data_IF_613801850208
#
_entry.id   IF_613801850208
#
_cell.length_a   1.000
_cell.length_b   1.000
_cell.length_c   1.000
_cell.angle_alpha   90.00
_cell.angle_beta   90.00
_cell.angle_gamma   90.00
#
_symmetry.space_group_name_H-M   'P 1'
#
loop_
_entity.id
_entity.type
_entity.pdbx_description
1 polymer ?
#
# COMPACT_ATOMS: atom_id res chain seq x y z
N UNK A 1 40.49 29.75 -31.65
CA UNK A 1 39.27 29.05 -30.99
C UNK A 1 38.07 29.72 -31.24
N UNK A 2 37.16 28.72 -31.12
CA UNK A 2 36.13 29.80 -31.88
C UNK A 2 35.20 29.80 -31.04
N UNK A 3 35.33 30.26 -29.55
CA UNK A 3 34.18 30.70 -28.67
C UNK A 3 33.07 30.23 -28.62
N UNK A 4 32.70 28.68 -29.20
CA UNK A 4 31.00 28.61 -29.43
C UNK A 4 30.70 27.74 -28.17
N UNK A 5 29.30 28.15 -27.57
CA UNK A 5 28.58 28.21 -26.64
C UNK A 5 28.55 26.72 -26.36
N UNK A 6 28.84 26.08 -25.20
CA UNK A 6 28.84 24.67 -24.37
C UNK A 6 27.46 24.62 -23.47
N UNK A 7 26.47 25.87 -23.47
CA UNK A 7 25.41 25.57 -22.89
C UNK A 7 24.18 25.67 -23.42
N UNK A 8 22.84 24.95 -22.92
CA UNK A 8 22.42 24.38 -23.91
C UNK A 8 20.93 24.03 -23.20
N UNK A 9 19.69 25.01 -23.48
CA UNK A 9 18.45 24.29 -22.23
C UNK A 9 17.36 23.34 -23.11
N UNK A 10 16.61 22.48 -22.39
CA UNK A 10 15.89 21.64 -22.65
C UNK A 10 14.67 21.71 -22.56
N UNK A 11 13.41 21.97 -23.08
CA UNK A 11 12.05 22.31 -22.58
C UNK A 11 11.07 20.97 -23.16
N UNK A 12 10.31 20.91 -22.52
CA UNK A 12 8.93 19.87 -23.05
C UNK A 12 7.67 20.26 -22.67
N UNK A 13 6.57 19.85 -23.32
CA UNK A 13 5.21 19.90 -22.81
C UNK A 13 4.38 18.68 -23.93
N UNK A 14 3.53 17.92 -23.08
CA UNK A 14 3.09 17.34 -23.53
C UNK A 14 1.63 17.58 -25.08
N UNK A 15 1.30 17.26 -25.77
CA UNK A 15 0.83 17.60 -26.71
C UNK A 15 -0.10 17.32 -26.68
N UNK A 16 -1.66 17.61 -27.23
CA UNK A 16 -2.98 17.48 -27.38
C UNK A 16 -3.78 16.85 -25.98
N UNK A 17 -3.45 17.70 -24.87
CA UNK A 17 -3.78 17.37 -23.69
C UNK A 17 -5.12 18.88 -23.52
N UNK A 18 -5.96 18.39 -23.72
CA UNK A 18 -7.21 19.83 -23.52
C UNK A 18 -7.96 19.83 -22.06
N UNK A 19 -7.74 20.70 -22.10
CA UNK A 19 -8.89 21.00 -20.65
C UNK A 19 -9.51 20.76 -20.71
N UNK A 20 -10.15 18.96 -19.54
CA UNK A 20 -11.24 18.68 -19.34
C UNK A 20 -12.32 19.59 -18.97
N UNK A 21 -13.46 19.29 -19.67
CA UNK A 21 -14.82 20.04 -19.24
C UNK A 21 -15.62 19.11 -18.33
N UNK A 22 -15.97 19.37 -17.24
CA UNK A 22 -16.53 18.97 -16.09
C UNK A 22 -18.09 18.50 -16.52
N UNK A 23 -18.50 19.98 -17.09
CA UNK A 23 -20.25 19.46 -17.49
C UNK A 23 -20.74 19.01 -18.79
N UNK A 24 -19.69 18.90 -19.64
CA UNK A 24 -20.42 18.08 -21.17
C UNK A 24 -19.32 16.33 -20.90
N UNK A 25 -18.54 16.07 -19.75
CA UNK A 25 -17.94 15.11 -19.40
C UNK A 25 -16.83 14.67 -21.03
N UNK A 26 -15.99 15.35 -21.12
CA UNK A 26 -15.66 15.38 -22.43
C UNK A 26 -13.70 16.26 -22.49
N UNK A 27 -13.16 15.45 -23.05
CA UNK A 27 -11.78 15.77 -22.97
C UNK A 27 -10.65 15.33 -22.93
N UNK A 28 -8.98 15.21 -23.25
CA UNK A 28 -8.04 14.30 -23.38
C UNK A 28 -7.24 14.62 -22.16
N UNK A 29 -7.60 13.99 -20.99
CA UNK A 29 -6.58 14.23 -19.70
C UNK A 29 -5.37 13.44 -19.33
N UNK A 30 -5.60 12.45 -20.14
CA UNK A 30 -4.35 11.12 -20.02
C UNK A 30 -3.65 11.24 -21.37
N UNK A 31 -1.96 11.43 -21.02
CA UNK A 31 -1.60 10.99 -22.94
C UNK A 31 -1.11 9.69 -23.30
N UNK A 32 -1.43 8.72 -22.14
CA UNK A 32 -1.12 7.10 -22.48
C UNK A 32 -1.96 6.64 -20.86
N UNK A 33 -2.20 5.31 -20.76
CA UNK A 33 -2.87 4.30 -19.81
C UNK A 33 -1.40 3.26 -20.08
N UNK A 34 -0.95 3.06 -18.13
CA UNK A 34 -0.74 1.96 -17.57
C UNK A 34 -1.72 0.76 -17.48
N UNK A 35 -1.11 -0.73 -17.84
CA UNK A 35 -2.12 -1.44 -17.34
C UNK A 35 -1.30 -2.45 -16.99
N UNK A 36 -1.83 -3.37 -16.15
CA UNK A 36 -1.19 -4.36 -15.45
C UNK A 36 -2.28 -5.45 -14.59
N UNK A 37 -2.33 -6.41 -14.46
CA UNK A 37 -2.74 -7.27 -13.59
C UNK A 37 -1.69 -8.20 -12.36
N UNK A 38 -2.48 -8.18 -11.55
CA UNK A 38 -2.22 -9.28 -10.34
C UNK A 38 -2.85 -10.50 -10.09
N UNK A 39 -2.08 -11.69 -9.32
CA UNK A 39 -3.09 -12.71 -9.15
C UNK A 39 -2.28 -12.92 -7.58
N UNK A 40 -2.98 -13.28 -6.56
CA UNK A 40 -2.15 -12.98 -5.24
C UNK A 40 -2.80 -14.19 -4.53
N UNK A 41 -2.21 -14.99 -4.10
CA UNK A 41 -2.76 -16.49 -2.95
C UNK A 41 -2.28 -15.89 -1.47
N UNK A 42 -3.33 -15.99 -0.42
CA UNK A 42 -3.37 -15.88 0.79
C UNK A 42 -3.91 -17.36 1.73
N UNK A 43 -2.73 -17.25 2.89
CA UNK A 43 -3.72 -18.31 3.52
C UNK A 43 -4.18 -17.74 5.05
N UNK A 44 -4.93 -17.55 6.01
CA UNK A 44 -5.57 -17.04 6.89
C UNK A 44 -5.71 -18.08 7.93
N UNK A 45 -5.52 -17.61 9.16
CA UNK A 45 -5.84 -18.30 10.34
C UNK A 45 -7.13 -17.59 10.71
N UNK A 46 -7.85 -18.49 10.79
CA UNK A 46 -9.18 -18.39 11.29
C UNK A 46 -9.49 -17.84 12.85
N UNK A 47 -8.71 -18.41 13.75
CA UNK A 47 -8.67 -18.47 14.88
C UNK A 47 -7.97 -17.04 15.98
N UNK A 48 -6.88 -16.53 14.75
CA UNK A 48 -6.30 -15.52 15.22
C UNK A 48 -6.35 -14.41 14.45
N UNK A 49 -6.75 -14.32 12.48
CA UNK A 49 -7.29 -13.26 12.40
C UNK A 49 -5.83 -13.10 11.31
N UNK A 50 -4.45 -13.47 11.56
CA UNK A 50 -3.31 -13.78 11.27
C UNK A 50 -3.39 -14.20 9.65
N UNK A 51 -2.65 -13.49 8.65
CA UNK A 51 -2.77 -14.22 7.08
C UNK A 51 -1.00 -14.14 6.69
N UNK A 52 -0.66 -15.38 5.50
CA UNK A 52 0.57 -14.92 5.04
C UNK A 52 0.26 -14.39 3.42
N UNK A 53 0.98 -14.03 2.75
CA UNK A 53 0.63 -14.03 1.52
C UNK A 53 1.94 -15.10 0.95
N UNK A 54 1.17 -15.92 0.05
CA UNK A 54 1.79 -17.44 -0.31
C UNK A 54 2.32 -16.67 -1.08
N UNK A 55 1.95 -16.79 -2.47
CA UNK A 55 2.45 -16.23 -3.80
C UNK A 55 1.78 -14.45 -4.16
N UNK A 56 2.22 -13.97 -4.88
CA UNK A 56 1.86 -13.26 -5.99
C UNK A 56 2.83 -12.80 -7.20
N UNK A 57 2.07 -12.64 -8.13
CA UNK A 57 2.50 -12.89 -9.75
C UNK A 57 1.73 -11.49 -10.41
N UNK A 58 2.49 -10.87 -11.16
CA UNK A 58 2.08 -9.44 -11.14
C UNK A 58 3.03 -9.66 -12.90
N UNK A 59 1.90 -8.83 -13.67
CA UNK A 59 2.33 -8.84 -15.31
C UNK A 59 2.01 -6.96 -15.27
N UNK A 60 3.02 -6.51 -15.81
CA UNK A 60 2.49 -4.94 -15.66
C UNK A 60 3.23 -4.89 -17.31
N UNK A 61 2.27 -3.56 -18.30
CA UNK A 61 3.05 -3.50 -19.35
C UNK A 61 3.14 -1.57 -19.26
N UNK A 62 4.48 -1.83 -19.06
CA UNK A 62 5.58 -0.37 -19.01
C UNK A 62 6.11 -0.17 -20.54
N UNK A 63 5.86 -0.70 -21.35
CA UNK A 63 6.08 -0.66 -22.74
C UNK A 63 7.39 -1.01 -23.07
N UNK A 64 8.44 -0.17 -23.77
CA UNK A 64 9.73 -0.49 -23.61
C UNK A 64 10.25 0.06 -22.64
N UNK A 65 10.83 -0.86 -21.66
CA UNK A 65 11.44 -0.76 -20.75
C UNK A 65 12.64 0.43 -20.78
N UNK A 66 13.05 1.53 -20.51
CA UNK A 66 14.15 2.29 -20.42
C UNK A 66 15.20 1.54 -19.23
N UNK A 67 14.57 1.08 -18.21
CA UNK A 67 15.95 0.07 -17.35
C UNK A 67 14.71 -0.61 -16.89
N UNK A 68 14.54 -2.12 -17.03
CA UNK A 68 14.08 -3.06 -16.78
C UNK A 68 14.20 -3.14 -15.46
N UNK A 69 15.61 -2.93 -14.77
CA UNK A 69 15.73 -3.20 -13.27
C UNK A 69 14.39 -2.04 -12.55
N UNK A 70 15.10 -0.95 -12.83
CA UNK A 70 13.92 0.12 -12.07
C UNK A 70 12.79 -0.13 -11.96
N UNK A 71 12.26 -0.09 -13.68
CA UNK A 71 10.85 -0.61 -13.63
C UNK A 71 9.99 -1.88 -12.77
N UNK A 72 10.83 -3.16 -12.50
CA UNK A 72 10.63 -3.80 -11.63
C UNK A 72 10.40 -3.60 -10.53
N UNK A 73 11.51 -2.86 -10.01
CA UNK A 73 11.93 -2.52 -8.22
C UNK A 73 10.69 -0.73 -7.98
N UNK A 74 10.40 -0.18 -9.21
CA UNK A 74 8.69 0.11 -8.84
C UNK A 74 7.52 -0.58 -8.81
N UNK A 75 7.51 -1.53 -9.62
CA UNK A 75 6.00 -2.47 -9.41
C UNK A 75 6.52 -3.01 -7.91
N UNK A 76 7.30 -3.83 -7.43
CA UNK A 76 7.54 -4.20 -6.25
C UNK A 76 7.24 -3.26 -4.79
N UNK A 77 8.08 -2.13 -5.52
CA UNK A 77 7.53 -0.91 -3.64
C UNK A 77 6.33 -0.60 -3.99
N UNK A 78 5.94 -0.38 -5.25
CA UNK A 78 4.29 0.04 -5.50
C UNK A 78 3.33 -0.52 -4.51
N UNK A 79 3.76 -2.31 -4.80
CA UNK A 79 2.61 -3.20 -4.69
C UNK A 79 2.85 -3.92 -3.53
N UNK A 80 3.84 -3.19 -2.48
CA UNK A 80 4.16 -3.40 -1.56
C UNK A 80 3.29 -2.44 -0.27
N UNK A 81 3.58 -1.12 -1.03
CA UNK A 81 2.70 -0.13 -0.53
C UNK A 81 1.76 0.01 -0.44
N UNK A 82 1.07 -0.65 -1.12
CA UNK A 82 -0.94 -1.09 -1.40
C UNK A 82 -0.58 -2.25 -1.14
N UNK A 83 -0.31 -2.92 -0.59
CA UNK A 83 -0.54 -3.85 0.20
C UNK A 83 -0.65 -3.62 1.99
N UNK A 84 0.36 -2.41 2.23
CA UNK A 84 0.06 -2.35 3.53
C UNK A 84 -1.21 -1.31 3.76
N UNK A 85 -1.60 -0.15 3.05
CA UNK A 85 -2.50 0.16 2.62
C UNK A 85 -3.84 -0.57 2.80
N UNK A 86 -3.95 -1.47 2.37
CA UNK A 86 -4.95 -2.63 1.85
C UNK A 86 -5.60 -3.91 3.36
N UNK A 87 -4.00 -4.23 4.20
CA UNK A 87 -4.15 -4.94 5.07
C UNK A 87 -3.70 -4.81 6.25
N UNK A 88 -2.79 -3.96 6.44
CA UNK A 88 -2.30 -3.59 8.34
C UNK A 88 -2.50 -2.05 8.43
N UNK A 89 -2.70 -0.89 7.24
CA UNK A 89 -2.67 0.61 8.06
C UNK A 89 -3.56 0.74 8.42
N UNK A 90 -4.30 0.76 9.48
CA UNK A 90 -5.52 1.13 10.26
C UNK A 90 -5.66 2.43 11.16
N UNK A 91 -6.57 3.29 10.90
CA UNK A 91 -6.66 5.04 11.22
C UNK A 91 -7.92 4.20 12.69
N UNK A 92 -7.55 4.91 13.74
CA UNK A 92 -8.84 4.14 14.89
C UNK A 92 -8.52 5.50 15.82
N UNK A 93 -9.56 5.73 16.49
CA UNK A 93 -9.93 7.82 17.38
C UNK A 93 -10.04 7.41 18.70
N UNK A 94 -9.23 7.89 19.52
CA UNK A 94 -9.33 8.12 21.66
C UNK A 94 -9.58 9.31 22.23
N UNK A 95 -10.23 9.08 23.00
CA UNK A 95 -10.08 10.00 24.06
C UNK A 95 -8.65 10.53 25.45
N UNK A 96 -8.60 11.91 25.26
CA UNK A 96 -7.50 11.78 26.09
C UNK A 96 -7.39 11.53 27.60
N UNK A 97 -5.95 10.67 27.99
CA UNK A 97 -5.73 10.28 29.23
C UNK A 97 -4.67 11.71 29.99
N UNK A 98 -5.09 11.83 31.23
CA UNK A 98 -4.15 13.21 31.73
C UNK A 98 -2.85 13.37 31.17
N UNK A 99 -2.03 13.93 31.09
CA UNK A 99 -0.63 14.55 30.57
C UNK A 99 0.26 14.04 31.61
N UNK A 100 1.43 13.45 31.73
CA UNK A 100 1.96 12.93 32.88
C UNK A 100 3.62 14.16 32.82
N UNK A 101 3.47 14.83 33.42
CA UNK A 101 3.80 16.05 33.58
C UNK A 101 5.73 16.18 33.16
N UNK A 102 6.49 15.15 32.88
CA UNK A 102 7.94 14.80 33.34
C UNK A 102 8.56 14.04 32.20
N UNK A 103 7.71 14.50 30.52
CA UNK A 103 8.78 14.09 29.27
C UNK A 103 9.32 15.22 28.83
N UNK A 104 10.77 15.83 28.46
CA UNK A 104 11.66 16.37 27.96
C UNK A 104 11.94 15.55 26.05
N UNK A 105 12.06 16.70 26.00
CA UNK A 105 12.57 16.39 24.07
C UNK A 105 13.41 16.42 23.61
N UNK A 106 13.77 14.90 23.16
CA UNK A 106 15.49 14.77 22.74
C UNK A 106 15.69 15.92 21.20
N UNK A 107 17.01 16.75 21.61
CA UNK A 107 17.77 17.23 21.00
C UNK A 107 18.83 16.33 20.88
N UNK A 108 19.36 16.38 19.54
CA UNK A 108 20.39 15.93 19.46
C UNK A 108 20.97 14.57 19.25
N UNK A 109 20.62 13.70 17.84
CA UNK A 109 21.70 12.79 17.48
C UNK A 109 21.79 12.71 15.84
N UNK A 110 22.78 13.55 15.46
CA UNK A 110 23.37 13.68 14.04
C UNK A 110 24.49 12.92 14.09
N UNK A 111 24.79 11.55 13.56
CA UNK A 111 25.92 10.78 13.41
C UNK A 111 26.55 11.44 12.04
N UNK A 112 27.66 11.97 11.87
CA UNK A 112 28.31 12.12 10.95
C UNK A 112 29.44 11.05 11.01
N UNK A 113 29.97 10.06 9.69
CA UNK A 113 31.04 8.98 9.43
C UNK A 113 31.11 9.38 7.73
N UNK A 114 32.43 9.78 7.89
CA UNK A 114 33.14 9.86 6.40
C UNK A 114 34.72 8.92 6.49
N UNK A 115 34.40 8.11 5.63
CA UNK A 115 36.16 7.16 5.28
C UNK A 115 35.58 6.76 3.71
N UNK A 116 36.55 5.73 3.41
CA UNK A 116 36.55 5.83 2.07
C UNK A 116 37.23 4.39 1.45
N UNK A 117 36.20 3.95 0.36
CA UNK A 117 37.20 2.66 -0.62
C UNK A 117 36.65 1.58 -0.32
N UNK A 118 35.94 1.21 -1.25
CA UNK A 118 36.33 0.14 -2.43
C UNK A 118 34.87 0.21 -3.38
N UNK A 119 35.11 -0.19 -4.77
CA UNK A 119 34.65 0.08 -6.04
C UNK A 119 33.69 -1.30 -6.05
N UNK A 120 32.40 -1.05 -5.83
CA UNK A 120 31.33 -1.49 -6.04
C UNK A 120 30.36 -1.05 -6.45
N UNK A 121 30.16 -0.40 -7.88
CA UNK A 121 29.59 0.86 -8.17
C UNK A 121 28.24 -0.26 -8.99
N UNK A 122 26.81 0.63 -9.00
CA UNK A 122 26.50 1.47 -8.85
C UNK A 122 24.62 1.79 -8.93
N UNK A 123 24.23 0.56 -9.24
CA UNK A 123 22.55 0.40 -10.10
C UNK A 123 21.55 -0.32 -8.67
N UNK A 124 22.02 -0.59 -7.81
CA UNK A 124 21.05 -1.03 -6.90
C UNK A 124 20.72 0.25 -6.25
N UNK A 125 21.87 0.97 -5.98
CA UNK A 125 21.80 2.92 -5.08
C UNK A 125 20.91 3.43 -5.57
N UNK A 126 20.22 3.34 -6.86
CA UNK A 126 19.21 4.77 -6.90
C UNK A 126 17.64 3.79 -7.15
N UNK A 127 17.26 2.64 -6.80
CA UNK A 127 16.03 2.41 -6.32
C UNK A 127 15.82 2.55 -5.10
N UNK A 128 17.41 2.78 -4.03
CA UNK A 128 16.95 2.89 -2.58
C UNK A 128 16.99 4.06 -2.23
N UNK A 129 16.82 5.41 -3.78
CA UNK A 129 16.64 6.41 -2.81
C UNK A 129 15.48 7.38 -3.50
N UNK A 130 14.98 6.62 -4.81
CA UNK A 130 13.40 7.46 -5.08
C UNK A 130 12.49 6.63 -4.45
N UNK A 131 12.93 5.35 -3.84
CA UNK A 131 11.89 4.71 -2.66
C UNK A 131 11.80 5.60 -1.71
N UNK A 132 13.22 5.69 -1.11
CA UNK A 132 13.34 6.65 0.34
C UNK A 132 12.95 8.05 0.41
N UNK A 133 12.60 8.64 -0.95
CA UNK A 133 11.61 9.53 -1.42
C UNK A 133 10.27 9.63 -1.38
N UNK A 134 9.83 8.51 -1.78
CA UNK A 134 8.87 8.12 -1.92
C UNK A 134 7.82 7.59 -0.40
N UNK A 135 8.88 6.79 0.38
CA UNK A 135 9.19 6.70 1.54
C UNK A 135 8.91 7.97 2.70
N UNK A 136 9.83 9.16 2.32
CA UNK A 136 9.55 10.50 2.91
C UNK A 136 8.81 11.50 2.51
N UNK A 137 7.84 11.16 1.56
CA UNK A 137 6.51 11.79 1.29
C UNK A 137 5.75 11.02 2.08
N UNK A 138 5.56 10.01 2.17
CA UNK A 138 4.30 9.22 2.81
C UNK A 138 4.71 9.21 4.39
N UNK A 139 6.08 9.59 4.70
CA UNK A 139 6.86 9.79 6.07
C UNK A 139 6.12 11.64 6.32
N UNK A 140 6.09 12.58 5.42
CA UNK A 140 5.94 13.76 6.02
C UNK A 140 4.58 14.16 5.54
N UNK A 141 3.46 13.71 5.07
CA UNK A 141 2.12 14.50 4.66
C UNK A 141 0.88 13.31 5.17
N UNK A 142 1.12 11.89 4.87
CA UNK A 142 -0.44 11.50 4.55
C UNK A 142 -0.54 9.96 5.45
N UNK A 143 0.25 9.47 6.13
CA UNK A 143 0.07 7.58 6.69
C UNK A 143 0.18 7.69 8.57
N UNK A 144 -0.79 6.91 8.46
CA UNK A 144 -1.39 7.17 10.22
C UNK A 144 -1.19 7.48 11.08
N UNK A 145 -2.02 9.01 11.64
CA UNK A 145 -1.87 9.80 12.19
C UNK A 145 -3.49 9.29 13.31
N UNK A 146 -3.04 8.64 14.51
CA UNK A 146 -4.30 8.32 15.39
C UNK A 146 -4.25 9.62 16.00
N UNK A 147 -5.69 10.22 15.68
CA UNK A 147 -6.06 11.54 16.28
C UNK A 147 -7.05 11.24 17.36
N UNK A 148 -6.58 11.71 18.10
CA UNK A 148 -7.81 11.93 19.30
C UNK A 148 -9.25 12.19 18.70
N UNK A 149 -10.32 12.19 19.65
CA UNK A 149 -11.49 12.88 18.97
C UNK A 149 -11.35 14.40 19.46
N UNK A 150 -10.43 14.88 19.58
CA UNK A 150 -9.96 16.24 20.02
C UNK A 150 -9.05 16.98 18.83
N UNK A 151 -8.45 15.77 17.93
CA UNK A 151 -7.67 16.16 16.33
C UNK A 151 -6.78 16.08 17.06
N UNK A 152 -5.77 15.14 18.12
CA UNK A 152 -4.33 15.02 18.48
C UNK A 152 -3.90 13.81 18.00
N UNK A 153 -2.29 14.36 17.76
CA UNK A 153 -2.56 12.50 16.82
C UNK A 153 -1.02 11.72 18.10
N UNK A 154 -1.51 10.43 17.94
CA UNK A 154 -0.90 9.54 18.66
C UNK A 154 -0.19 8.54 18.53
N UNK A 155 0.16 8.25 17.22
CA UNK A 155 1.34 7.59 16.51
C UNK A 155 2.25 8.41 16.29
N UNK A 156 2.72 8.49 17.16
CA UNK A 156 4.27 9.34 17.59
C UNK A 156 5.10 8.53 17.12
N UNK A 157 5.44 7.14 16.88
CA UNK A 157 6.33 6.42 16.48
C UNK A 157 5.92 4.87 15.64
N UNK A 158 7.17 4.30 15.50
CA UNK A 158 6.90 3.09 14.80
C UNK A 158 6.22 2.04 15.49
N UNK A 159 6.25 2.02 16.82
CA UNK A 159 5.85 0.99 17.82
C UNK A 159 4.26 0.89 17.33
N UNK A 160 3.51 1.57 16.78
CA UNK A 160 1.99 1.87 16.82
C UNK A 160 1.93 1.75 15.22
N UNK A 161 2.32 2.00 14.53
CA UNK A 161 2.44 2.07 12.79
C UNK A 161 3.02 0.85 12.25
N UNK A 162 2.54 -0.05 11.74
CA UNK A 162 2.87 -0.72 10.85
C UNK A 162 2.68 -1.26 9.62
N UNK A 163 4.06 -0.10 9.14
CA UNK A 163 4.22 -0.74 7.26
C UNK A 163 4.61 -1.83 7.50
N UNK A 164 4.61 -2.78 5.64
CA UNK A 164 5.00 -3.72 5.80
C UNK A 164 6.22 -4.12 6.09
N UNK A 165 6.94 -4.85 6.68
CA UNK A 165 8.05 -5.71 7.21
C UNK A 165 8.39 -6.59 6.06
N UNK A 166 9.65 -7.35 6.10
CA UNK A 166 10.43 -8.08 5.60
C UNK A 166 9.61 -9.64 5.09
N UNK A 167 9.00 -9.73 6.58
CA UNK A 167 7.87 -10.51 6.71
C UNK A 167 6.40 -10.71 6.01
N UNK A 168 6.16 -9.83 5.63
CA UNK A 168 4.99 -9.39 4.85
C UNK A 168 4.62 -9.63 3.60
N UNK A 169 6.08 -9.77 3.23
CA UNK A 169 6.08 -9.40 1.45
C UNK A 169 5.48 -11.16 1.07
N UNK A 170 5.37 -11.13 -0.26
CA UNK A 170 4.81 -12.61 -0.60
C UNK A 170 5.87 -13.23 -0.39
N UNK A 171 5.87 -14.47 0.05
CA UNK A 171 7.10 -15.64 -0.02
C UNK A 171 7.69 -16.15 -1.22
N UNK A 172 6.83 -16.07 -2.57
CA UNK A 172 6.98 -16.55 -3.95
C UNK A 172 5.81 -14.61 -4.70
N UNK A 173 7.23 -14.09 -5.16
CA UNK A 173 6.81 -12.74 -5.58
C UNK A 173 7.98 -12.45 -7.39
N UNK A 174 6.69 -13.04 -7.99
CA UNK A 174 7.10 -12.72 -9.33
C UNK A 174 6.36 -11.53 -10.11
N UNK A 175 7.31 -10.86 -10.93
CA UNK A 175 7.10 -9.95 -11.25
C UNK A 175 7.40 -10.09 -12.90
N UNK A 176 6.46 -9.88 -13.77
CA UNK A 176 6.72 -9.86 -15.36
C UNK A 176 6.32 -8.57 -15.70
N UNK A 177 7.16 -8.34 -17.02
CA UNK A 177 7.07 -6.69 -18.17
C UNK A 177 6.67 -7.81 -19.75
N UNK A 178 5.44 -7.23 -19.70
CA UNK A 178 4.67 -7.28 -21.03
C UNK A 178 5.92 -6.82 -22.50
N UNK A 179 6.13 -7.78 -22.83
CA UNK A 179 6.98 -8.01 -24.58
C UNK A 179 5.98 -7.23 -25.46
N UNK A 180 6.71 -6.29 -26.41
CA UNK A 180 5.89 -6.26 -27.58
C UNK A 180 4.84 -5.06 -27.47
N UNK A 181 4.46 -4.57 -26.70
CA UNK A 181 4.12 -3.32 -26.25
C UNK A 181 4.27 -1.67 -26.22
N UNK A 182 5.09 -1.19 -27.64
CA UNK A 182 5.66 -0.32 -27.51
C UNK A 182 4.33 1.52 -27.73
N UNK A 183 5.39 2.13 -26.97
CA UNK A 183 4.48 3.90 -26.19
C UNK A 183 4.62 4.74 -27.89
N UNK A 184 4.72 4.57 -28.63
CA UNK A 184 4.64 5.70 -29.63
C UNK A 184 4.94 7.62 -28.90
N UNK A 185 3.60 7.42 -27.91
CA UNK A 185 3.43 8.51 -27.13
C UNK A 185 4.69 9.28 -25.89
N UNK A 186 5.38 8.51 -25.62
CA UNK A 186 6.15 8.73 -24.82
C UNK A 186 8.02 8.28 -24.63
N UNK A 187 8.64 9.11 -24.72
CA UNK A 187 10.36 8.88 -24.59
C UNK A 187 10.77 7.29 -24.83
N UNK A 188 11.28 7.21 -26.17
CA UNK A 188 11.64 5.58 -26.43
C UNK A 188 10.11 4.47 -26.03
N UNK A 189 9.52 5.05 -26.30
CA UNK A 189 8.00 3.81 -25.93
C UNK A 189 7.86 3.42 -25.04
N UNK A 190 8.41 4.20 -23.53
CA UNK A 190 8.19 3.61 -22.75
C UNK A 190 7.17 4.23 -21.76
N UNK A 191 6.56 3.29 -20.95
CA UNK A 191 5.00 4.13 -19.91
C UNK A 191 5.88 4.35 -18.37
N UNK A 192 4.99 5.41 -17.75
CA UNK A 192 5.11 5.32 -16.33
C UNK A 192 4.94 4.25 -15.46
N UNK A 193 5.47 3.74 -14.62
CA UNK A 193 5.14 2.49 -13.58
C UNK A 193 4.96 3.31 -12.39
N UNK A 194 5.34 4.44 -11.62
CA UNK A 194 5.60 4.34 -10.46
C UNK A 194 4.62 4.22 -9.16
N UNK A 195 2.98 4.92 -9.59
CA UNK A 195 1.89 4.78 -9.35
C UNK A 195 0.75 3.68 -9.79
N UNK A 196 1.16 3.10 -10.99
CA UNK A 196 -0.33 2.03 -11.34
C UNK A 196 0.06 0.67 -10.69
N UNK A 197 0.78 0.13 -10.43
CA UNK A 197 1.01 -0.94 -9.70
C UNK A 197 0.42 -0.97 -8.01
N UNK A 198 0.05 -0.08 -7.40
CA UNK A 198 -0.45 0.39 -6.10
C UNK A 198 -1.60 -0.72 -6.26
N UNK A 199 -2.46 -0.15 -6.90
CA UNK A 199 -3.56 -0.83 -6.84
C UNK A 199 -4.15 -2.60 -7.15
N UNK A 200 -2.95 -2.73 -7.85
CA UNK A 200 -2.78 -3.87 -7.45
C UNK A 200 -2.80 -4.89 -6.48
N UNK A 201 -2.25 -4.38 -5.63
CA UNK A 201 -2.08 -4.69 -4.21
C UNK A 201 -3.58 -5.54 -3.74
N UNK A 202 -4.67 -4.65 -3.75
CA UNK A 202 -5.95 -4.56 -3.85
C UNK A 202 -6.12 -6.30 -4.05
N UNK A 203 -5.66 -6.73 -4.92
CA UNK A 203 -5.24 -8.16 -4.97
C UNK A 203 -5.08 -9.28 -3.70
N UNK A 204 -4.38 -8.56 -2.86
CA UNK A 204 -4.36 -9.57 -1.26
C UNK A 204 -5.73 -9.47 -0.60
N UNK A 205 -6.17 -8.39 -0.40
CA UNK A 205 -7.31 -7.78 -0.20
C UNK A 205 -8.47 -8.68 -0.26
N UNK A 206 -8.37 -9.02 -1.75
CA UNK A 206 -9.83 -9.71 -1.98
C UNK A 206 -9.43 -11.34 -2.24
N UNK A 207 -7.89 -11.91 -2.13
CA UNK A 207 -7.75 -13.05 -2.25
C UNK A 207 -8.07 -13.29 -0.50
N UNK A 208 -7.69 -12.55 0.37
CA UNK A 208 -8.34 -12.41 1.95
C UNK A 208 -9.71 -12.73 2.11
N UNK A 209 -10.63 -11.54 1.49
CA UNK A 209 -11.79 -11.70 1.47
C UNK A 209 -12.69 -13.06 0.90
N UNK A 210 -12.10 -13.76 -0.17
CA UNK A 210 -12.32 -15.40 -0.39
C UNK A 210 -12.07 -16.07 0.30
N UNK A 211 -10.87 -16.18 0.91
CA UNK A 211 -10.53 -17.15 2.13
C UNK A 211 -11.95 -17.08 3.23
N UNK A 212 -12.10 -16.06 4.01
CA UNK A 212 -13.12 -15.90 4.52
C UNK A 212 -14.83 -16.38 4.21
N UNK A 213 -14.83 -15.72 2.78
CA UNK A 213 -15.94 -16.31 1.82
C UNK A 213 -16.11 -18.06 2.16
N UNK A 214 -14.87 -19.03 1.54
CA UNK A 214 -14.48 -19.92 1.37
C UNK A 214 -14.89 -20.88 2.90
N UNK A 215 -14.39 -19.95 4.02
CA UNK A 215 -15.07 -20.78 5.19
C UNK A 215 -16.32 -20.41 5.67
N UNK A 216 -16.88 -19.62 5.23
CA UNK A 216 -18.49 -19.11 5.73
C UNK A 216 -19.16 -20.28 4.83
N UNK A 217 -18.77 -20.54 3.40
CA UNK A 217 -19.55 -21.54 2.80
C UNK A 217 -19.96 -23.04 3.57
N UNK A 218 -18.32 -23.29 4.10
CA UNK A 218 -18.41 -24.48 4.43
C UNK A 218 -19.35 -24.69 5.49
N UNK A 219 -19.22 -23.66 6.64
CA UNK A 219 -20.00 -24.09 7.80
C UNK A 219 -21.20 -23.71 7.37
N UNK A 220 -21.71 -23.17 6.56
CA UNK A 220 -23.03 -23.45 5.54
C UNK A 220 -23.63 -24.82 5.79
N UNK A 221 -22.81 -25.27 4.39
CA UNK A 221 -22.88 -26.70 4.34
C UNK A 221 -23.14 -27.53 5.57
N UNK A 222 -22.31 -27.56 6.44
CA UNK A 222 -21.79 -28.04 7.85
C UNK A 222 -23.16 -28.16 8.55
N UNK A 223 -24.31 -27.73 8.57
CA UNK A 223 -25.20 -27.79 9.39
C UNK A 223 -24.99 -26.92 10.71
N UNK A 224 -24.25 -26.36 11.47
CA UNK A 224 -23.72 -25.94 12.47
C UNK A 224 -24.59 -24.67 12.73
N UNK A 225 -25.32 -23.98 13.71
CA UNK A 225 -26.16 -23.54 13.84
C UNK A 225 -26.71 -21.85 13.45
N UNK A 226 -25.63 -21.17 12.82
CA UNK A 226 -25.72 -20.13 12.10
C UNK A 226 -25.31 -19.87 10.76
N UNK A 227 -26.68 -19.23 9.77
CA UNK A 227 -26.38 -19.44 8.64
C UNK A 227 -25.95 -18.44 8.01
N UNK A 228 -24.45 -18.62 8.04
CA UNK A 228 -23.67 -17.42 7.56
C UNK A 228 -23.47 -17.55 6.06
N UNK A 229 -23.99 -16.36 5.47
CA UNK A 229 -23.79 -15.66 4.25
C UNK A 229 -22.43 -15.74 3.65
N UNK A 230 -22.42 -15.92 2.41
CA UNK A 230 -20.97 -15.80 2.20
C UNK A 230 -20.72 -14.72 1.32
N UNK A 231 -21.58 -13.67 1.16
CA UNK A 231 -21.90 -11.89 0.85
C UNK A 231 -21.49 -11.41 2.06
N UNK A 232 -20.72 -11.02 2.21
CA UNK A 232 -20.42 -10.16 3.44
C UNK A 232 -19.59 -8.99 3.34
N UNK A 233 -19.75 -7.93 3.80
CA UNK A 233 -18.85 -6.76 3.88
C UNK A 233 -17.38 -6.85 4.58
N UNK A 234 -16.58 -6.14 4.19
CA UNK A 234 -15.41 -6.36 4.48
C UNK A 234 -14.54 -5.12 4.37
N UNK A 235 -14.49 -4.36 5.12
CA UNK A 235 -13.60 -2.95 4.83
C UNK A 235 -12.33 -2.75 5.08
N UNK A 236 -11.69 -1.85 4.21
CA UNK A 236 -10.18 -1.48 3.79
C UNK A 236 -9.57 -0.90 5.45
N UNK A 237 -8.64 -1.13 5.99
CA UNK A 237 -7.46 -2.45 6.00
C UNK A 237 -8.29 -3.55 6.47
N UNK A 238 -8.05 -4.64 5.59
CA UNK A 238 -8.34 -6.10 6.38
C UNK A 238 -7.15 -6.40 7.20
N UNK A 239 -7.12 -5.98 8.32
CA UNK A 239 -6.28 -6.14 9.88
C UNK A 239 -7.39 -7.55 10.26
N UNK A 240 -6.39 -8.12 11.01
CA UNK A 240 -6.31 -9.20 11.77
C UNK A 240 -7.65 -9.17 12.66
N UNK A 241 -7.90 -8.26 13.47
CA UNK A 241 -9.18 -7.96 14.04
C UNK A 241 -10.29 -7.80 13.28
N UNK A 242 -10.51 -7.38 12.02
CA UNK A 242 -11.44 -7.56 10.72
C UNK A 242 -11.54 -9.22 9.86
N UNK A 243 -10.54 -9.57 9.91
CA UNK A 243 -10.34 -10.91 9.64
C UNK A 243 -11.25 -11.73 10.80
N UNK A 244 -10.83 -12.05 11.55
CA UNK A 244 -11.22 -12.76 13.07
C UNK A 244 -12.66 -12.73 12.83
N UNK A 245 -12.94 -11.06 12.89
CA UNK A 245 -14.49 -11.02 13.47
C UNK A 245 -15.52 -11.26 12.11
N UNK A 246 -14.78 -11.38 11.05
CA UNK A 246 -15.52 -12.23 9.81
C UNK A 246 -15.55 -13.41 9.61
N UNK A 247 -14.80 -13.99 10.77
CA UNK A 247 -14.72 -15.56 11.06
C UNK A 247 -15.46 -16.18 11.37
N UNK A 248 -16.44 -15.92 11.74
CA UNK A 248 -17.76 -16.14 12.82
C UNK A 248 -17.48 -17.67 13.39
N UNK A 249 -17.61 -18.17 14.40
CA UNK A 249 -17.82 -19.50 15.61
C UNK A 249 -18.09 -19.17 16.45
N UNK A 250 -18.05 -20.58 17.31
CA UNK A 250 -18.27 -20.58 18.23
C UNK A 250 -17.71 -20.24 19.29
N UNK A 251 -16.69 -19.54 19.29
CA UNK A 251 -15.69 -18.49 20.12
C UNK A 251 -15.95 -16.95 20.05
N UNK A 252 -16.21 -16.46 18.77
CA UNK A 252 -17.17 -15.25 18.64
C UNK A 252 -18.68 -15.08 18.88
N UNK A 253 -19.30 -16.33 19.34
CA UNK A 253 -20.66 -15.96 19.72
C UNK A 253 -20.90 -16.29 21.21
N UNK A 254 -19.74 -16.48 21.71
CA UNK A 254 -19.82 -16.31 23.48
C UNK A 254 -18.86 -14.92 23.47
N UNK A 255 -19.24 -13.95 22.65
CA UNK A 255 -18.33 -12.88 23.10
C UNK A 255 -19.73 -12.08 23.33
N UNK A 256 -19.81 -11.05 24.58
CA UNK A 256 -21.12 -10.18 25.09
C UNK A 256 -20.39 -8.96 24.43
N UNK A 257 -21.62 -8.35 23.25
CA UNK A 257 -21.63 -7.00 22.55
C UNK A 257 -22.27 -6.03 23.45
N UNK A 258 -21.32 -5.10 24.29
CA UNK A 258 -22.44 -3.61 24.76
C UNK A 258 -23.11 -3.05 23.70
N UNK A 259 -24.18 -2.26 24.46
CA UNK A 259 -25.21 -1.92 23.57
C UNK A 259 -24.79 -0.34 23.04
N UNK A 260 -24.59 -0.07 21.92
CA UNK A 260 -24.08 1.26 21.23
C UNK A 260 -24.29 2.56 22.42
N UNK A 261 -23.63 3.31 22.59
CA UNK A 261 -23.93 4.39 23.74
C UNK A 261 -24.20 4.25 24.82
N UNK A 262 -23.67 2.75 25.34
CA UNK A 262 -23.37 2.55 27.47
C UNK A 262 -21.99 2.91 27.37
N UNK A 263 -20.72 3.02 26.60
CA UNK A 263 -20.00 3.68 27.01
C UNK A 263 -19.42 4.17 25.76
N UNK A 264 -17.99 4.77 26.35
CA UNK A 264 -17.37 5.47 25.51
C UNK A 264 -15.95 4.90 24.93
N UNK A 265 -16.39 4.17 23.28
CA UNK A 265 -14.99 3.43 22.90
C UNK A 265 -14.07 4.04 23.10
N UNK A 266 -12.89 3.63 22.90
CA UNK A 266 -11.52 3.79 22.87
C UNK A 266 -11.12 3.83 21.27
N UNK A 267 -11.84 3.25 20.29
CA UNK A 267 -11.52 3.82 19.47
C UNK A 267 -13.33 4.19 18.53
N UNK A 268 -13.08 4.82 17.56
CA UNK A 268 -14.68 5.75 16.72
C UNK A 268 -13.65 4.99 15.48
N UNK A 269 -14.39 4.65 14.32
CA UNK A 269 -14.14 4.59 13.00
C UNK A 269 -15.23 5.90 12.14
N UNK A 270 -14.26 6.15 11.81
CA UNK A 270 -15.16 7.59 10.04
C UNK A 270 -15.00 6.95 9.05
#
# INVERSE_FOLDING_TARGET
MERISLSSTGFYKTPDLVPYNFEKNEGRIFNYFSFGAAVTETEIDCLTGDHTVLRTDIVMDVGDSLNPAIDIGQVEGAFTQGQGLYTMEELLWKEPLPRDKDFTPWRNYCIHHKEPYLQGDLELIKFLVEGAFTQGQGLYTMEELLYSPQGALLTRGPGAYKIPGFQDIPREFNVSLLRGAPNPRAVFSSKAIGEPPLCLASSVFFSIKQAIAALRSDQQQQQQQQQLSPVFRLDSPATAERIRMACQDFITAKIETSPPGSFKPWSVRV
#
